data_IF_173907996654
#
_entry.id   IF_173907996654
#
_cell.length_a   1.000
_cell.length_b   1.000
_cell.length_c   1.000
_cell.angle_alpha   90.00
_cell.angle_beta   90.00
_cell.angle_gamma   90.00
#
_symmetry.space_group_name_H-M   'P 1'
#
loop_
_entity.id
_entity.type
_entity.pdbx_description
1 polymer ?
#
# COMPACT_ATOMS: atom_id res chain seq x y z
N UNK A 1 5.38 12.21 -3.31
CA UNK A 1 5.21 12.78 -2.31
C UNK A 1 5.38 14.10 -2.49
N UNK A 2 4.74 15.39 -1.53
CA UNK A 2 4.88 16.90 -1.83
C UNK A 2 3.64 17.15 -0.69
N UNK A 3 3.34 18.52 -0.93
CA UNK A 3 2.72 19.31 -0.39
C UNK A 3 1.11 18.58 -0.42
N UNK A 4 0.50 19.42 0.81
CA UNK A 4 -1.26 18.75 0.41
C UNK A 4 -1.99 19.54 -0.48
N UNK A 5 -2.73 18.72 -0.96
CA UNK A 5 -3.47 19.32 -1.95
C UNK A 5 -2.78 19.13 -2.99
N UNK A 6 -1.71 18.45 -3.49
CA UNK A 6 -0.80 18.44 -4.88
C UNK A 6 -0.76 17.45 -5.65
N UNK A 7 -2.48 16.85 -5.43
CA UNK A 7 -3.14 15.49 -6.01
C UNK A 7 -2.27 14.33 -5.79
N UNK A 8 -1.62 13.67 -4.78
CA UNK A 8 -0.88 12.81 -4.70
C UNK A 8 -1.89 11.18 -4.75
N UNK A 9 -3.16 11.37 -3.57
CA UNK A 9 -3.76 10.21 -3.49
C UNK A 9 -4.95 10.16 -4.29
N UNK A 10 -4.86 11.52 -5.30
CA UNK A 10 -5.69 11.61 -6.35
C UNK A 10 -4.99 10.83 -7.87
N UNK A 11 -3.56 11.24 -7.84
CA UNK A 11 -2.94 9.93 -8.60
C UNK A 11 -2.97 8.80 -8.21
N UNK A 12 -2.72 8.22 -7.16
CA UNK A 12 -2.76 7.08 -6.87
C UNK A 12 -4.06 6.37 -6.72
N UNK A 13 -5.42 6.81 -6.66
CA UNK A 13 -6.80 6.66 -6.98
C UNK A 13 -6.64 6.23 -8.77
N UNK A 14 -6.38 7.22 -9.06
CA UNK A 14 -6.09 6.81 -10.92
C UNK A 14 -5.30 5.53 -11.41
N UNK A 15 -4.31 5.68 -10.63
CA UNK A 15 -3.38 4.63 -11.62
C UNK A 15 -3.66 3.29 -10.82
N UNK A 16 -4.44 3.11 -9.50
CA UNK A 16 -5.04 1.98 -9.35
C UNK A 16 -6.23 1.54 -9.60
N UNK A 17 -7.02 2.48 -10.59
CA UNK A 17 -8.41 2.30 -10.78
C UNK A 17 -9.38 2.40 -10.09
N UNK A 18 -9.30 3.09 -9.39
CA UNK A 18 -10.53 3.82 -8.41
C UNK A 18 -10.82 4.52 -8.91
N UNK A 19 -10.61 5.40 -9.87
CA UNK A 19 -11.26 6.73 -10.13
C UNK A 19 -10.40 7.06 -11.85
N UNK A 20 -11.61 7.59 -12.61
CA UNK A 20 -11.90 7.67 -14.26
C UNK A 20 -10.17 8.65 -14.23
N UNK A 21 -9.44 8.13 -15.43
CA UNK A 21 -8.47 9.49 -15.93
C UNK A 21 -9.43 10.67 -17.18
N UNK A 22 -8.97 11.52 -16.94
CA UNK A 22 -9.25 12.31 -17.80
C UNK A 22 -8.72 12.56 -19.16
N UNK A 23 -7.52 11.86 -19.64
CA UNK A 23 -6.36 11.70 -20.49
C UNK A 23 -5.24 10.95 -19.75
N UNK A 24 -4.91 10.18 -20.76
CA UNK A 24 -3.42 9.44 -20.46
C UNK A 24 -3.49 7.68 -20.39
N UNK A 25 -3.07 7.05 -20.45
CA UNK A 25 -3.02 5.80 -20.16
C UNK A 25 -2.17 5.17 -18.98
N UNK A 26 -3.09 4.28 -18.18
CA UNK A 26 -2.40 3.55 -17.28
C UNK A 26 -2.50 2.22 -17.27
N UNK A 27 -1.25 1.66 -17.14
CA UNK A 27 -0.98 0.02 -17.33
C UNK A 27 -0.93 -0.66 -16.16
N UNK A 28 -1.17 -1.90 -15.67
CA UNK A 28 -0.81 -3.18 -14.45
C UNK A 28 -0.37 -4.23 -15.41
N UNK A 29 0.66 -4.29 -15.38
CA UNK A 29 1.45 -5.27 -16.34
C UNK A 29 1.47 -4.70 -17.63
N UNK A 30 0.41 -6.28 -18.33
CA UNK A 30 0.61 -5.78 -19.91
C UNK A 30 -1.30 -5.47 -20.26
N UNK A 31 -2.03 -4.98 -19.17
CA UNK A 31 -3.70 -4.56 -19.07
C UNK A 31 -3.49 -3.04 -19.29
N UNK A 32 -3.93 -2.10 -20.30
CA UNK A 32 -4.31 -0.65 -19.66
C UNK A 32 -5.98 -0.66 -19.30
N UNK A 33 -5.82 0.17 -17.97
CA UNK A 33 -6.87 0.05 -17.40
C UNK A 33 -8.21 0.92 -17.85
N UNK A 34 -7.95 1.78 -18.39
CA UNK A 34 -8.94 2.60 -19.10
C UNK A 34 -9.49 2.02 -20.46
N UNK A 35 -9.01 0.43 -20.91
CA UNK A 35 -10.04 0.22 -21.94
C UNK A 35 -10.73 -1.04 -21.40
N UNK A 36 -10.52 -0.98 -19.43
CA UNK A 36 -11.76 -2.09 -19.08
C UNK A 36 -13.07 -1.69 -18.73
N UNK A 37 -13.74 -2.65 -18.68
CA UNK A 37 -15.47 -2.00 -18.05
C UNK A 37 -15.04 -2.05 -16.66
N UNK A 38 -16.84 -1.54 -15.64
CA UNK A 38 -16.60 -1.34 -14.63
C UNK A 38 -16.05 -3.16 -13.90
N UNK A 39 -16.84 -3.97 -14.33
CA UNK A 39 -16.69 -5.18 -13.40
C UNK A 39 -15.29 -5.68 -14.01
N UNK A 40 -14.60 -5.60 -15.47
CA UNK A 40 -13.68 -6.12 -15.76
C UNK A 40 -12.39 -5.63 -14.80
N UNK A 41 -12.38 -4.00 -14.07
CA UNK A 41 -11.53 -3.08 -13.27
C UNK A 41 -11.94 -4.10 -12.17
N UNK A 42 -13.07 -4.24 -11.46
CA UNK A 42 -13.06 -4.78 -10.54
C UNK A 42 -12.37 -6.05 -10.36
N UNK A 43 -12.36 -7.29 -11.41
CA UNK A 43 -11.68 -8.06 -11.05
C UNK A 43 -10.59 -8.19 -10.96
N UNK A 44 -9.94 -7.23 -12.09
CA UNK A 44 -8.22 -6.97 -11.94
C UNK A 44 -8.20 -6.54 -10.83
N UNK A 45 -8.52 -5.45 -10.02
CA UNK A 45 -8.39 -5.04 -8.15
C UNK A 45 -8.38 -5.97 -7.62
N UNK A 46 -9.63 -7.36 -7.57
CA UNK A 46 -8.96 -8.01 -6.73
C UNK A 46 -8.32 -9.06 -6.99
N UNK A 47 -7.98 -9.48 -8.13
CA UNK A 47 -6.59 -10.22 -8.23
C UNK A 47 -5.07 -9.50 -8.87
N UNK A 48 -4.70 -8.70 -8.92
CA UNK A 48 -3.68 -7.72 -9.04
C UNK A 48 -3.35 -6.60 -8.02
N UNK A 49 -3.83 -6.11 -7.20
CA UNK A 49 -4.05 -4.82 -6.32
C UNK A 49 -4.42 -5.13 -5.30
N UNK A 50 -3.19 -4.66 -4.68
CA UNK A 50 -3.35 -4.72 -2.74
C UNK A 50 -3.81 -3.24 -2.35
N UNK A 51 -4.36 -2.95 -1.62
CA UNK A 51 -4.43 -1.55 -1.21
C UNK A 51 -4.05 -2.03 0.54
N UNK A 52 -3.27 -1.13 1.45
CA UNK A 52 -3.06 -0.24 2.13
C UNK A 52 -3.42 0.65 3.27
N UNK A 53 -4.15 1.19 3.74
CA UNK A 53 -4.95 2.68 4.09
C UNK A 53 -5.10 2.81 5.65
N UNK A 54 -4.59 4.07 5.39
CA UNK A 54 -3.86 5.27 7.10
C UNK A 54 -5.08 4.47 7.79
N UNK A 55 -6.49 3.93 7.39
CA UNK A 55 -7.31 3.79 8.86
C UNK A 55 -7.48 2.02 9.16
N UNK A 56 -6.52 1.51 8.40
CA UNK A 56 -6.57 0.24 8.29
C UNK A 56 -7.66 -0.72 7.63
N UNK A 57 -8.98 -0.15 7.50
CA UNK A 57 -10.28 -1.04 6.96
C UNK A 57 -10.46 -1.79 7.04
N UNK A 58 -9.90 -2.80 8.03
CA UNK A 58 -10.34 -3.76 8.49
C UNK A 58 -11.99 -4.26 9.47
N UNK A 59 -12.24 -5.46 8.10
CA UNK A 59 -13.63 -5.60 8.43
C UNK A 59 -14.06 -5.95 10.56
N UNK A 60 -14.64 -5.34 10.92
CA UNK A 60 -14.72 -5.30 12.32
C UNK A 60 -15.44 -6.78 12.68
N UNK A 61 -16.24 -7.29 12.22
CA UNK A 61 -16.50 -8.49 13.21
C UNK A 61 -16.10 -10.23 12.54
N UNK A 62 -15.00 -9.88 11.61
CA UNK A 62 -14.21 -10.94 11.06
C UNK A 62 -12.82 -11.29 12.38
N UNK A 63 -11.82 -12.05 12.24
CA UNK A 63 -10.81 -12.23 12.89
C UNK A 63 -9.62 -11.68 12.29
N UNK A 64 -8.56 -11.59 12.75
CA UNK A 64 -7.18 -11.17 11.26
C UNK A 64 -6.97 -12.28 10.57
N UNK A 65 -6.99 -13.55 10.97
CA UNK A 65 -7.12 -14.65 9.63
C UNK A 65 -7.89 -14.26 8.44
N UNK A 66 -9.58 -13.94 8.87
CA UNK A 66 -10.69 -13.61 8.07
C UNK A 66 -10.33 -12.54 7.20
N UNK A 67 -9.71 -11.47 8.31
CA UNK A 67 -9.49 -10.31 7.34
C UNK A 67 -8.09 -10.65 6.16
N UNK A 68 -7.53 -11.38 6.43
CA UNK A 68 -6.88 -11.52 5.40
C UNK A 68 -6.89 -12.51 4.37
N UNK A 69 -7.43 -13.13 4.57
CA UNK A 69 -8.07 -14.10 3.75
C UNK A 69 -9.09 -13.47 2.81
N UNK A 70 -9.73 -12.37 3.09
CA UNK A 70 -11.15 -11.66 2.66
C UNK A 70 -10.71 -11.61 1.01
N UNK A 71 -9.71 -11.24 0.31
CA UNK A 71 -10.03 -10.88 -1.15
C UNK A 71 -9.26 -12.16 -1.48
N UNK A 72 -9.19 -13.42 -0.93
CA UNK A 72 -9.01 -14.67 -1.75
C UNK A 72 -10.49 -14.98 -1.63
N UNK A 73 -11.39 -15.05 -0.56
CA UNK A 73 -12.76 -15.42 -0.68
C UNK A 73 -13.61 -14.88 -1.50
N UNK A 74 -13.12 -13.66 -1.60
CA UNK A 74 -14.06 -12.91 -2.62
C UNK A 74 -13.85 -13.03 -3.91
N UNK A 75 -12.84 -13.62 -3.93
CA UNK A 75 -12.23 -14.14 -5.51
C UNK A 75 -12.60 -15.97 -5.73
N UNK A 76 -13.43 -16.05 -4.99
CA UNK A 76 -13.40 -17.83 -4.69
C UNK A 76 -12.31 -18.42 -4.94
N UNK A 77 -10.96 -17.99 -4.67
CA UNK A 77 -9.78 -18.92 -4.69
C UNK A 77 -8.95 -18.95 -3.30
N UNK A 78 -8.72 -20.71 -3.22
CA UNK A 78 -8.00 -21.07 -2.34
C UNK A 78 -6.91 -20.31 -1.78
N UNK A 79 -6.80 -19.86 -0.32
CA UNK A 79 -4.72 -19.36 -0.03
C UNK A 79 -4.02 -20.43 -0.79
N UNK A 80 -2.80 -20.32 -1.44
CA UNK A 80 -1.69 -21.10 -1.02
C UNK A 80 -1.08 -21.60 0.65
N UNK A 81 -1.29 -22.37 0.85
CA UNK A 81 -0.58 -22.61 2.35
C UNK A 81 0.74 -22.08 2.65
N UNK A 82 1.57 -22.25 1.69
CA UNK A 82 2.92 -21.66 1.82
C UNK A 82 3.44 -20.18 2.14
N UNK A 83 2.59 -19.74 0.94
CA UNK A 83 2.41 -18.24 0.91
C UNK A 83 1.69 -17.50 1.90
N UNK A 84 0.52 -17.86 2.18
CA UNK A 84 -0.09 -17.70 3.76
C UNK A 84 0.46 -17.49 4.71
N UNK A 85 1.43 -18.31 5.16
CA UNK A 85 2.63 -18.93 6.12
C UNK A 85 3.34 -17.87 6.14
N UNK A 86 4.32 -17.58 5.42
CA UNK A 86 5.07 -16.54 4.62
C UNK A 86 4.79 -15.31 4.69
N UNK A 87 3.92 -14.59 4.30
CA UNK A 87 2.93 -13.75 5.04
C UNK A 87 2.96 -13.27 6.27
N UNK A 88 2.24 -14.23 6.73
CA UNK A 88 1.81 -13.57 8.20
C UNK A 88 3.10 -14.20 9.46
N UNK A 89 3.90 -14.89 9.16
CA UNK A 89 5.44 -14.40 9.57
C UNK A 89 6.18 -13.48 9.36
N UNK A 90 6.22 -12.91 8.10
CA UNK A 90 6.74 -11.76 7.42
C UNK A 90 6.06 -10.47 8.80
N UNK A 91 5.04 -10.25 8.63
CA UNK A 91 4.36 -9.49 9.25
C UNK A 91 4.51 -9.88 11.51
N UNK A 92 4.83 -10.60 11.80
CA UNK A 92 5.26 -10.89 12.82
C UNK A 92 3.35 -11.73 13.59
N UNK A 93 2.39 -12.18 13.20
CA UNK A 93 1.37 -12.26 13.25
C UNK A 93 0.04 -13.67 13.85
N UNK A 94 1.20 -14.51 13.61
CA UNK A 94 1.32 -15.68 14.04
C UNK A 94 0.52 -16.25 15.24
N UNK A 95 0.68 -15.86 16.42
CA UNK A 95 -0.05 -15.97 17.48
C UNK A 95 -1.26 -14.86 17.96
N UNK A 96 -1.60 -14.01 16.49
CA UNK A 96 -2.52 -13.50 16.49
C UNK A 96 -3.85 -13.10 15.62
N UNK A 97 -3.98 -14.35 14.93
CA UNK A 97 -4.78 -14.46 13.66
C UNK A 97 -6.00 -15.01 14.42
N UNK A 98 -6.25 -15.28 15.25
CA UNK A 98 -7.73 -15.77 16.06
C UNK A 98 -8.76 -14.42 16.65
N UNK A 99 -7.87 -13.38 16.85
CA UNK A 99 -8.20 -12.10 16.92
C UNK A 99 -8.76 -11.36 16.49
N UNK A 100 -9.93 -10.74 16.78
CA UNK A 100 -10.58 -9.33 16.19
C UNK A 100 -9.96 -8.05 16.28
N UNK A 101 -10.48 -7.56 15.24
CA UNK A 101 -9.46 -5.58 15.10
C UNK A 101 -9.52 -4.97 16.81
N UNK A 102 -10.87 -5.19 17.12
CA UNK A 102 -11.11 -4.59 18.36
C UNK A 102 -10.04 -4.95 19.49
N UNK A 103 -9.32 -5.93 19.08
CA UNK A 103 -8.61 -6.45 20.56
C UNK A 103 -7.00 -6.58 20.00
N UNK A 104 -6.65 -6.01 18.75
CA UNK A 104 -5.38 -5.77 18.64
C UNK A 104 -5.03 -4.06 18.79
N UNK A 105 -3.80 -3.89 18.77
CA UNK A 105 -2.96 -2.32 18.94
C UNK A 105 -3.26 -2.32 17.29
N UNK A 106 -3.17 -0.68 16.97
CA UNK A 106 -3.18 0.09 15.44
C UNK A 106 -1.96 -0.52 14.96
N UNK A 107 -0.88 -0.58 15.70
CA UNK A 107 0.15 -1.46 14.56
C UNK A 107 0.05 -2.77 14.53
N UNK A 108 -0.46 -3.72 15.14
CA UNK A 108 -1.09 -5.05 14.79
C UNK A 108 -2.39 -4.89 13.45
N UNK A 109 -3.16 -3.81 13.91
CA UNK A 109 -4.26 -4.04 12.85
C UNK A 109 -3.60 -3.36 10.88
N UNK A 110 -2.78 -2.45 11.92
CA UNK A 110 -1.95 -2.29 10.01
C UNK A 110 -1.01 -3.79 9.49
N UNK A 111 -0.60 -4.47 10.59
CA UNK A 111 0.09 -5.68 10.00
C UNK A 111 -0.96 -6.24 9.35
N UNK A 112 -2.20 -6.70 10.05
CA UNK A 112 -3.56 -7.45 8.97
C UNK A 112 -3.99 -6.75 7.84
N UNK A 113 -3.86 -5.23 7.64
CA UNK A 113 -4.10 -5.00 6.26
C UNK A 113 -2.90 -4.88 5.60
N UNK A 114 -1.54 -5.01 6.10
CA UNK A 114 -0.40 -5.24 4.98
C UNK A 114 -0.78 -6.64 4.44
N UNK A 115 -0.68 -7.58 5.30
CA UNK A 115 -1.02 -9.16 5.20
C UNK A 115 -1.85 -9.23 4.26
N UNK A 116 -3.11 -9.35 4.49
CA UNK A 116 -4.25 -8.51 3.33
C UNK A 116 -3.84 -8.36 2.16
N UNK A 117 -3.18 -7.31 1.62
CA UNK A 117 -2.80 -6.60 0.53
C UNK A 117 -1.63 -7.31 0.04
N UNK A 118 -1.11 -8.13 0.68
CA UNK A 118 0.17 -9.11 -0.22
C UNK A 118 -0.55 -10.84 -0.03
N UNK A 119 -1.44 -11.46 0.33
CA UNK A 119 -2.04 -12.72 0.32
C UNK A 119 -2.52 -13.18 -0.96
N UNK A 120 -2.74 -12.40 -1.97
CA UNK A 120 -3.35 -12.56 -3.33
C UNK A 120 -2.04 -12.79 -3.99
N UNK A 121 -1.10 -12.47 -3.74
CA UNK A 121 0.30 -12.23 -5.08
C UNK A 121 -0.14 -10.58 -5.91
N UNK A 122 -0.32 -9.95 -5.75
CA UNK A 122 -0.90 -8.92 -6.29
C UNK A 122 0.29 -8.57 -7.02
N UNK A 123 -0.08 -7.68 -8.24
CA UNK A 123 1.47 -6.91 -9.83
C UNK A 123 1.87 -5.49 -8.80
N UNK A 124 0.98 -5.10 -7.78
CA UNK A 124 1.25 -3.89 -7.28
C UNK A 124 0.65 -3.36 -6.29
N UNK A 125 1.04 -3.00 -4.88
CA UNK A 125 0.59 -2.50 -3.51
C UNK A 125 0.56 -0.94 -3.63
N UNK A 126 -0.69 -0.31 -3.19
CA UNK A 126 -0.70 0.54 -3.24
C UNK A 126 -0.92 1.40 -1.92
N UNK A 127 -0.11 2.39 -1.27
CA UNK A 127 -0.05 2.46 0.28
C UNK A 127 -0.50 3.79 0.59
N UNK A 128 -1.20 4.14 1.16
CA UNK A 128 -1.92 5.66 1.17
C UNK A 128 -2.10 5.85 2.81
N UNK A 129 -0.57 6.60 3.08
CA UNK A 129 -0.25 6.70 4.22
C UNK A 129 -0.37 6.18 5.17
N UNK A 130 0.11 4.52 5.01
CA UNK A 130 0.26 4.00 5.65
C UNK A 130 0.91 3.30 7.22
N UNK A 131 1.56 4.45 7.80
CA UNK A 131 1.87 4.97 9.04
C UNK A 131 1.08 6.05 9.82
N UNK A 132 0.53 6.79 8.95
CA UNK A 132 -0.26 8.14 9.24
C UNK A 132 -0.91 7.79 10.67
N UNK A 133 -1.21 6.74 11.13
CA UNK A 133 -1.77 6.68 12.62
C UNK A 133 -1.07 5.71 13.71
N UNK A 134 0.08 5.69 13.21
CA UNK A 134 0.85 5.07 14.21
C UNK A 134 1.84 6.01 14.99
N UNK A 135 2.41 5.55 16.12
CA UNK A 135 3.38 5.52 16.66
C UNK A 135 4.79 5.10 16.32
N UNK A 136 5.56 6.32 16.03
CA UNK A 136 7.00 6.19 15.52
C UNK A 136 7.82 4.49 15.25
N UNK A 137 7.69 3.64 16.42
CA UNK A 137 7.87 2.48 16.16
C UNK A 137 7.43 1.32 15.45
N UNK A 138 5.44 1.59 15.67
CA UNK A 138 4.62 1.04 15.44
C UNK A 138 4.93 1.60 13.49
N UNK A 139 4.89 2.19 13.54
CA UNK A 139 5.25 2.82 11.78
C UNK A 139 6.71 2.19 11.06
N UNK A 140 7.66 2.65 11.89
CA UNK A 140 9.23 2.04 11.66
C UNK A 140 9.04 0.30 11.18
N UNK A 141 8.32 -0.43 12.09
CA UNK A 141 8.09 -1.97 11.91
C UNK A 141 7.05 -1.90 10.55
N UNK A 142 5.80 -1.35 10.37
CA UNK A 142 5.15 -1.76 8.98
C UNK A 142 6.04 -0.77 8.03
N UNK A 143 6.65 0.08 7.73
CA UNK A 143 7.54 0.40 6.85
C UNK A 143 9.04 -0.58 5.89
N UNK A 144 9.51 -1.39 7.64
CA UNK A 144 10.16 -2.21 7.19
C UNK A 144 9.22 -4.07 6.56
N UNK A 145 8.29 -3.90 7.00
CA UNK A 145 7.48 -5.00 6.17
C UNK A 145 7.32 -4.53 4.96
N UNK A 146 7.23 -4.05 4.84
CA UNK A 146 6.78 -3.27 3.16
C UNK A 146 8.25 -3.48 2.14
N UNK A 147 9.31 -3.12 2.92
CA UNK A 147 10.54 -2.88 2.30
C UNK A 147 11.05 -4.81 2.41
N UNK A 148 10.55 -5.20 3.34
CA UNK A 148 10.81 -6.60 2.97
C UNK A 148 10.33 -7.75 2.00
N UNK A 149 8.94 -7.07 1.67
CA UNK A 149 7.67 -7.53 0.89
C UNK A 149 8.79 -7.09 -0.88
N UNK A 150 9.13 -6.31 -0.78
CA UNK A 150 10.35 -5.68 -2.13
C UNK A 150 11.00 -6.54 -2.19
N UNK A 151 11.91 -6.44 -1.46
CA UNK A 151 13.60 -6.81 -1.25
C UNK A 151 13.14 -8.81 -1.44
N UNK A 152 12.51 -9.32 -0.25
CA UNK A 152 12.48 -11.15 -0.46
C UNK A 152 11.08 -11.46 -1.30
N UNK A 153 10.19 -10.87 -1.42
CA UNK A 153 8.90 -11.73 -1.94
C UNK A 153 9.08 -10.80 -3.85
N UNK A 154 9.90 -9.65 -4.33
CA UNK A 154 9.40 -9.25 -5.17
C UNK A 154 8.48 -8.58 -5.93
N UNK A 155 8.12 -8.06 -4.64
CA UNK A 155 6.31 -7.31 -4.54
C UNK A 155 7.34 -5.62 -4.81
N UNK A 156 6.25 -5.05 -5.61
CA UNK A 156 6.51 -3.73 -6.12
C UNK A 156 5.04 -2.74 -5.29
N UNK A 157 5.47 -1.90 -4.69
CA UNK A 157 4.96 -1.31 -3.31
C UNK A 157 5.01 0.10 -4.39
N UNK A 158 3.99 1.05 -4.30
CA UNK A 158 3.66 2.56 -4.66
C UNK A 158 3.10 2.98 -3.28
N UNK A 159 4.06 3.98 -2.73
CA UNK A 159 3.27 4.73 -0.79
C UNK A 159 3.36 6.34 -1.71
N UNK A 160 1.84 6.43 -0.64
CA UNK A 160 1.69 8.08 -0.87
C UNK A 160 2.47 8.31 0.66
N UNK A 161 3.03 9.40 1.16
CA UNK A 161 3.34 10.17 2.05
C UNK A 161 3.66 11.20 2.29
N UNK A 162 3.65 11.91 3.35
CA UNK A 162 4.44 12.94 3.30
C UNK A 162 5.65 13.03 4.26
N UNK A 163 5.38 11.81 5.27
CA UNK A 163 7.07 11.90 6.02
C UNK A 163 8.03 11.52 5.47
N UNK A 164 9.11 12.61 5.54
CA UNK A 164 10.32 12.00 4.75
C UNK A 164 11.04 10.62 5.59
N UNK A 165 10.85 10.14 6.36
CA UNK A 165 11.64 9.08 7.18
C UNK A 165 10.57 7.78 6.51
N UNK A 166 9.67 7.76 6.28
CA UNK A 166 8.83 6.87 5.11
C UNK A 166 9.22 6.75 4.12
N UNK A 167 9.39 8.04 3.22
CA UNK A 167 10.00 8.21 1.93
C UNK A 167 11.41 7.68 1.89
N UNK A 168 12.25 7.83 2.63
CA UNK A 168 13.65 6.78 2.84
C UNK A 168 13.67 5.52 2.74
N UNK A 169 12.00 4.88 3.02
CA UNK A 169 12.63 2.97 2.46
C UNK A 169 12.14 2.65 1.00
N UNK A 170 11.87 3.68 -0.27
CA UNK A 170 11.68 3.37 -1.31
C UNK A 170 12.80 3.64 -2.01
N UNK A 171 13.25 2.96 -3.27
CA UNK A 171 13.97 3.10 -3.92
C UNK A 171 13.84 4.35 -5.08
N UNK A 172 13.11 5.23 -4.91
CA UNK A 172 12.84 6.24 -5.46
C UNK A 172 11.47 7.01 -5.24
N UNK A 173 11.87 7.99 -4.57
CA UNK A 173 10.47 9.29 -4.44
C UNK A 173 10.09 10.22 -5.68
N UNK A 174 8.87 10.12 -6.14
CA UNK A 174 8.37 11.59 -6.93
C UNK A 174 7.42 12.53 -6.29
N UNK A 175 8.06 13.62 -6.61
CA UNK A 175 7.53 14.89 -5.95
C UNK A 175 6.69 15.12 -6.91
N UNK A 176 5.12 15.72 -6.13
CA UNK A 176 4.23 16.38 -7.00
C UNK A 176 4.07 17.90 -6.25
N UNK A 177 3.99 18.91 -6.99
CA UNK A 177 2.99 20.24 -6.78
C UNK A 177 2.11 20.58 -7.79
N UNK A 178 0.89 21.20 -7.60
CA UNK A 178 -0.06 21.14 -8.25
C UNK A 178 -0.07 20.64 -9.35
N UNK A 179 -0.65 19.20 -8.60
CA UNK A 179 -0.99 17.94 -9.55
C UNK A 179 -0.02 18.02 -10.74
N UNK A 180 1.24 18.23 -10.79
CA UNK A 180 2.06 18.02 -11.67
C UNK A 180 3.25 17.27 -11.26
N UNK A 181 3.95 16.40 -11.66
CA UNK A 181 5.56 15.68 -11.11
C UNK A 181 6.31 16.96 -11.57
N UNK A 182 7.19 17.01 -10.50
CA UNK A 182 8.23 18.53 -10.52
C UNK A 182 9.62 17.70 -10.15
N UNK A 183 9.75 16.69 -9.49
CA UNK A 183 10.98 16.40 -9.53
C UNK A 183 11.24 14.71 -9.45
N UNK A 184 12.15 14.10 -8.97
CA UNK A 184 12.49 12.69 -8.76
C UNK A 184 13.91 12.04 -7.89
N UNK A 185 13.89 11.65 -6.98
CA UNK A 185 14.72 11.22 -6.51
C UNK A 185 15.04 9.57 -6.04
N UNK A 186 15.90 9.19 -6.59
CA UNK A 186 16.91 7.95 -6.28
C UNK A 186 17.38 7.85 -5.19
N UNK A 187 17.25 6.87 -4.47
CA UNK A 187 17.90 6.64 -3.25
C UNK A 187 17.69 8.10 -2.04
N UNK A 188 16.65 7.84 -1.99
CA UNK A 188 16.19 8.72 -0.70
C UNK A 188 16.46 8.66 0.50
N UNK A 189 17.22 9.52 1.10
CA UNK A 189 17.18 9.78 2.36
C UNK A 189 16.25 10.68 3.18
N UNK A 190 16.18 10.29 4.28
CA UNK A 190 15.02 11.45 4.94
C UNK A 190 15.64 12.92 4.96
N UNK A 191 16.68 13.38 5.25
CA UNK A 191 17.62 14.07 5.18
C UNK A 191 17.10 15.20 3.39
N UNK A 192 17.80 14.36 2.92
CA UNK A 192 17.44 14.72 1.49
C UNK A 192 15.79 14.78 0.71
N UNK A 193 15.13 13.82 1.15
CA UNK A 193 13.58 14.53 1.17
C UNK A 193 13.25 15.73 1.94
N UNK A 194 13.50 15.86 3.10
CA UNK A 194 13.19 17.02 3.96
C UNK A 194 13.87 18.21 3.15
N UNK A 195 14.67 18.37 2.82
CA UNK A 195 15.53 19.20 2.30
C UNK A 195 14.93 19.96 0.83
N UNK A 196 14.60 18.88 0.21
CA UNK A 196 13.58 19.22 -1.02
C UNK A 196 12.39 19.67 -0.58
N UNK A 197 11.67 19.07 0.36
CA UNK A 197 10.03 19.73 0.74
C UNK A 197 10.38 20.98 1.02
N UNK A 198 11.33 20.86 1.61
CA UNK A 198 11.04 22.70 2.00
C UNK A 198 11.31 23.97 1.24
N UNK A 199 12.15 23.36 -0.36
CA UNK A 199 12.62 24.02 -1.41
C UNK A 199 10.88 24.21 -1.89
N UNK A 200 9.58 23.40 -1.84
CA UNK A 200 8.39 23.67 -2.30
C UNK A 200 7.47 24.46 -1.71
N UNK A 201 7.94 25.11 -0.35
CA UNK A 201 7.33 26.12 0.39
C UNK A 201 7.90 27.69 0.49
N UNK A 202 8.71 27.78 -0.63
CA UNK A 202 9.35 28.72 -0.52
C UNK A 202 8.20 29.62 -2.21
#
# INVERSE_FOLDING_TARGET
MGPSGSGKSTLMHCVAGLDSLTSGQVFVGDVELGRLSDKELTLLRRSRIGFVFQSFNLVPTLTAEENIRLPLTLAGSRPDRHWFDQVVTTVGLGDRLGHRPSELSGGQQQRVAVARALVSRPAVVFADEPTGNLDSRSGAEILAFMRAATDEMGQSVVMVTHDPVAAAYADRVVFLADGRVVDQMPEPTAQRVLDRMKAFGD
#
